data_IF_590931750328
#
_entry.id   IF_590931750328
#
_cell.length_a   1.000
_cell.length_b   1.000
_cell.length_c   1.000
_cell.angle_alpha   90.00
_cell.angle_beta   90.00
_cell.angle_gamma   90.00
#
_symmetry.space_group_name_H-M   'P 1'
#
loop_
_entity.id
_entity.type
_entity.pdbx_description
1 polymer ?
#
# COMPACT_ATOMS: atom_id res chain seq x y z
N UNK A 1 27.10 -27.36 6.17
CA UNK A 1 28.06 -26.83 5.00
C UNK A 1 27.75 -26.10 3.96
N UNK A 2 27.58 -27.54 3.31
CA UNK A 2 27.30 -27.54 1.46
C UNK A 2 26.04 -26.02 0.80
N UNK A 3 24.58 -26.26 1.91
CA UNK A 3 23.75 -24.95 1.57
C UNK A 3 24.38 -23.94 1.97
N UNK A 4 25.44 -23.70 2.72
CA UNK A 4 26.21 -22.17 3.53
C UNK A 4 27.07 -22.03 2.48
N UNK A 5 27.38 -22.73 1.69
CA UNK A 5 28.60 -21.97 0.75
C UNK A 5 27.86 -21.87 -0.46
N UNK A 6 26.28 -22.67 -0.77
CA UNK A 6 25.64 -22.06 -1.81
C UNK A 6 24.67 -20.59 -1.96
N UNK A 7 24.23 -20.37 -0.22
CA UNK A 7 24.15 -18.92 -0.35
C UNK A 7 24.87 -18.41 -0.12
N UNK A 8 26.13 -18.38 0.22
CA UNK A 8 26.85 -17.53 0.19
C UNK A 8 27.88 -17.02 -1.27
N UNK A 9 27.27 -17.97 -2.21
CA UNK A 9 27.18 -17.83 -3.43
C UNK A 9 26.41 -16.33 -4.18
N UNK A 10 24.69 -16.79 -4.04
CA UNK A 10 23.82 -16.18 -3.99
C UNK A 10 23.93 -14.91 -3.38
N UNK A 11 24.48 -14.57 -2.34
CA UNK A 11 24.68 -13.38 -1.80
C UNK A 11 25.72 -12.08 -2.65
N UNK A 12 26.62 -12.96 -3.08
CA UNK A 12 27.52 -12.78 -4.03
C UNK A 12 27.17 -12.48 -5.26
N UNK A 13 26.28 -12.84 -5.86
CA UNK A 13 25.05 -12.92 -7.14
C UNK A 13 24.21 -11.58 -7.32
N UNK A 14 23.79 -11.95 -6.45
CA UNK A 14 22.39 -10.91 -5.87
C UNK A 14 23.13 -9.57 -5.34
N UNK A 15 23.83 -9.21 -4.37
CA UNK A 15 23.99 -8.13 -3.31
C UNK A 15 23.85 -8.69 -2.33
N UNK A 16 23.70 -7.93 -1.14
CA UNK A 16 23.20 -8.68 0.26
C UNK A 16 22.06 -7.68 0.92
N UNK A 17 21.85 -6.57 0.56
CA UNK A 17 21.10 -5.62 0.68
C UNK A 17 19.62 -6.18 -0.33
N UNK A 18 20.10 -6.57 -1.42
CA UNK A 18 18.73 -6.64 -2.39
C UNK A 18 18.21 -8.25 -1.64
N UNK A 19 19.20 -9.12 -1.53
CA UNK A 19 19.01 -10.31 -1.12
C UNK A 19 18.17 -10.56 0.27
N UNK A 20 18.48 -9.15 1.06
CA UNK A 20 17.47 -8.99 2.56
C UNK A 20 16.50 -8.38 2.12
N UNK A 21 15.95 -7.76 1.37
CA UNK A 21 14.64 -7.60 0.62
C UNK A 21 13.77 -8.53 0.09
N UNK A 22 14.27 -9.47 -0.36
CA UNK A 22 13.44 -10.57 -1.55
C UNK A 22 13.38 -11.68 -0.32
N UNK A 23 14.20 -11.91 0.38
CA UNK A 23 14.19 -12.70 1.51
C UNK A 23 12.98 -12.54 2.67
N UNK A 24 12.19 -10.86 2.69
CA UNK A 24 11.24 -10.79 3.85
C UNK A 24 10.26 -11.02 2.52
N UNK A 25 10.21 -10.34 1.38
CA UNK A 25 8.69 -10.43 0.18
C UNK A 25 9.01 -11.78 0.25
N UNK A 26 9.54 -12.93 0.53
CA UNK A 26 9.22 -14.34 0.19
C UNK A 26 8.74 -14.63 1.23
N UNK A 27 9.25 -14.44 2.42
CA UNK A 27 8.75 -15.35 3.91
C UNK A 27 7.31 -14.35 3.93
N UNK A 28 6.99 -13.29 3.87
CA UNK A 28 5.60 -12.91 3.90
C UNK A 28 4.44 -13.21 2.62
N UNK A 29 4.82 -13.82 1.54
CA UNK A 29 3.99 -13.89 0.27
C UNK A 29 3.50 -15.47 0.70
N UNK A 30 5.24 -16.62 0.87
CA UNK A 30 4.30 -17.64 1.28
C UNK A 30 3.88 -18.54 2.78
N UNK A 31 4.05 -17.08 3.70
CA UNK A 31 3.22 -17.01 5.03
C UNK A 31 1.80 -16.74 4.47
N UNK A 32 1.41 -15.68 3.59
CA UNK A 32 -0.17 -14.88 3.45
C UNK A 32 -0.48 -16.53 2.68
N UNK A 33 -0.06 -17.05 1.35
CA UNK A 33 -0.77 -18.04 0.68
C UNK A 33 -0.82 -19.41 1.65
N UNK A 34 0.02 -19.70 3.20
CA UNK A 34 -0.56 -21.11 3.42
C UNK A 34 -1.16 -20.98 4.92
N UNK A 35 -1.08 -18.95 5.07
CA UNK A 35 -2.44 -19.20 6.14
C UNK A 35 -3.64 -18.90 6.07
N UNK A 36 -4.19 -18.58 4.13
CA UNK A 36 -5.12 -18.55 4.28
C UNK A 36 -5.37 -20.05 3.92
N UNK A 37 -4.97 -20.92 3.46
CA UNK A 37 -4.86 -22.11 3.49
C UNK A 37 -5.24 -22.91 4.63
N UNK A 38 -4.71 -22.73 5.82
CA UNK A 38 -4.39 -22.80 7.33
C UNK A 38 -6.33 -22.26 7.38
N UNK A 39 -6.33 -21.50 7.39
CA UNK A 39 -7.86 -20.60 7.82
C UNK A 39 -9.24 -21.43 7.39
N UNK A 40 -9.12 -21.75 6.29
CA UNK A 40 -9.62 -22.74 5.37
C UNK A 40 -9.61 -24.32 6.00
N UNK A 41 -8.69 -24.71 5.97
CA UNK A 41 -8.70 -26.36 6.61
C UNK A 41 -9.18 -26.29 8.02
N UNK A 42 -8.66 -25.07 8.70
CA UNK A 42 -9.86 -24.49 10.48
C UNK A 42 -11.02 -24.15 9.97
N UNK A 43 -11.70 -23.46 9.25
CA UNK A 43 -13.50 -24.05 8.79
C UNK A 43 -13.72 -25.49 8.25
N UNK A 44 -13.04 -26.33 7.99
CA UNK A 44 -13.50 -27.99 7.69
C UNK A 44 -13.53 -28.67 8.67
N UNK A 45 -12.07 -28.31 9.79
CA UNK A 45 -12.61 -28.91 10.82
C UNK A 45 -12.92 -28.85 12.09
N UNK A 46 -13.94 -27.27 12.14
CA UNK A 46 -14.69 -26.86 12.71
C UNK A 46 -16.15 -27.89 12.46
N UNK A 47 -16.81 -27.67 11.34
CA UNK A 47 -17.55 -28.31 10.56
C UNK A 47 -17.80 -29.88 10.94
N UNK A 48 -16.60 -30.32 10.52
CA UNK A 48 -16.02 -32.12 10.56
C UNK A 48 -16.34 -32.43 12.29
N UNK A 49 -15.54 -31.52 12.89
CA UNK A 49 -15.76 -32.13 14.56
C UNK A 49 -17.41 -31.71 15.05
N UNK A 50 -18.30 -30.55 14.37
CA UNK A 50 -19.61 -30.46 14.61
C UNK A 50 -20.59 -32.13 14.50
N UNK A 51 -20.43 -32.47 13.10
CA UNK A 51 -20.74 -33.70 12.37
C UNK A 51 -20.12 -34.97 13.44
N UNK A 52 -19.53 -34.58 14.21
CA UNK A 52 -18.70 -36.13 14.99
C UNK A 52 -18.80 -35.93 16.60
N UNK A 53 -19.13 -34.65 17.35
CA UNK A 53 -19.39 -35.00 18.60
C UNK A 53 -20.52 -35.62 19.06
N UNK A 54 -21.43 -36.27 17.91
CA UNK A 54 -22.46 -37.24 19.12
C UNK A 54 -21.59 -38.15 19.45
N UNK A 55 -20.42 -38.75 19.41
CA UNK A 55 -19.18 -39.65 19.84
C UNK A 55 -18.67 -39.25 21.18
N UNK A 56 -19.25 -39.24 21.92
CA UNK A 56 -19.20 -38.98 23.47
C UNK A 56 -17.65 -37.95 23.98
N UNK A 57 -16.73 -37.25 23.20
CA UNK A 57 -15.72 -36.40 23.64
C UNK A 57 -16.22 -34.95 23.72
N UNK A 58 -15.47 -34.06 24.10
CA UNK A 58 -16.04 -32.77 24.24
C UNK A 58 -14.99 -32.07 23.00
N UNK A 59 -16.11 -31.74 22.11
CA UNK A 59 -15.55 -30.95 20.72
C UNK A 59 -14.39 -29.78 21.10
N UNK A 60 -14.73 -29.23 22.02
CA UNK A 60 -13.50 -28.14 21.82
C UNK A 60 -11.88 -28.76 22.35
N UNK A 61 -11.98 -29.85 22.70
CA UNK A 61 -10.92 -30.77 23.23
C UNK A 61 -10.37 -31.03 22.04
N UNK A 62 -11.14 -31.70 21.22
CA UNK A 62 -10.97 -32.50 19.89
C UNK A 62 -10.73 -31.38 18.95
N UNK A 63 -11.29 -30.01 18.83
CA UNK A 63 -10.42 -29.25 17.92
C UNK A 63 -8.80 -28.55 18.30
N UNK A 64 -8.85 -28.17 19.53
CA UNK A 64 -7.68 -28.02 20.16
C UNK A 64 -6.48 -28.52 20.08
N UNK A 65 -6.72 -29.95 19.44
CA UNK A 65 -5.83 -31.20 19.41
C UNK A 65 -5.48 -31.12 17.83
N UNK A 66 -6.56 -31.37 17.20
CA UNK A 66 -6.18 -31.11 15.59
C UNK A 66 -5.77 -30.09 15.08
N UNK A 67 -6.29 -28.88 15.56
CA UNK A 67 -5.37 -27.60 15.15
C UNK A 67 -4.27 -27.17 15.41
N UNK A 68 -4.09 -27.67 16.61
CA UNK A 68 -2.05 -27.82 16.44
C UNK A 68 -1.65 -28.53 15.25
N UNK A 69 -2.15 -29.39 15.38
CA UNK A 69 -1.32 -30.63 14.47
C UNK A 69 -1.37 -29.60 13.19
N UNK A 70 -2.24 -28.79 12.82
CA UNK A 70 -2.81 -28.39 11.58
C UNK A 70 -1.39 -27.13 11.22
N UNK A 71 -1.23 -26.74 12.42
CA UNK A 71 -0.37 -25.43 13.01
C UNK A 71 1.00 -25.43 13.03
N UNK A 72 1.23 -26.59 13.73
CA UNK A 72 2.81 -27.39 13.05
C UNK A 72 2.99 -27.94 12.20
N UNK A 73 1.86 -28.46 11.32
CA UNK A 73 2.26 -29.13 9.40
C UNK A 73 2.50 -27.89 8.84
N UNK A 74 1.57 -26.54 9.24
CA UNK A 74 2.01 -24.89 8.47
C UNK A 74 3.31 -24.51 8.40
N UNK A 75 3.87 -24.58 10.11
CA UNK A 75 5.20 -23.88 10.20
C UNK A 75 5.71 -25.50 9.52
N UNK A 76 6.08 -26.52 9.39
CA UNK A 76 6.53 -26.86 8.64
C UNK A 76 6.79 -26.77 7.38
N UNK A 77 5.82 -26.69 6.72
CA UNK A 77 5.44 -26.20 5.12
C UNK A 77 6.41 -24.85 4.91
N UNK A 78 5.80 -23.55 5.66
CA UNK A 78 6.31 -22.60 5.71
C UNK A 78 7.65 -22.48 5.84
N UNK A 79 8.81 -23.33 6.56
CA UNK A 79 10.09 -23.92 6.61
C UNK A 79 10.78 -24.03 5.40
N UNK A 80 10.16 -25.08 4.74
CA UNK A 80 10.35 -25.92 3.61
C UNK A 80 10.52 -24.97 2.65
N UNK A 81 9.33 -23.91 1.90
CA UNK A 81 8.84 -23.49 1.11
C UNK A 81 9.66 -22.35 0.99
N UNK A 82 10.01 -21.48 2.00
CA UNK A 82 10.73 -20.57 2.23
C UNK A 82 12.04 -20.88 1.67
N UNK A 83 12.58 -22.23 2.01
CA UNK A 83 14.00 -22.20 1.67
C UNK A 83 14.20 -22.49 0.39
N UNK A 84 13.00 -23.27 0.22
CA UNK A 84 12.83 -24.33 -1.43
C UNK A 84 12.96 -22.63 -2.32
N UNK A 85 12.03 -21.67 -1.90
CA UNK A 85 12.35 -20.50 -3.25
C UNK A 85 13.81 -19.64 -3.17
N UNK A 86 13.52 -19.62 -1.83
CA UNK A 86 15.46 -18.98 -1.77
C UNK A 86 16.75 -19.61 -2.34
N UNK A 87 16.42 -21.03 -2.25
CA UNK A 87 17.05 -21.54 -3.12
C UNK A 87 16.94 -21.75 -4.89
N UNK A 88 16.13 -21.28 -5.25
CA UNK A 88 15.36 -21.49 -6.46
C UNK A 88 15.14 -19.93 -7.33
N UNK A 89 15.28 -18.50 -6.57
CA UNK A 89 15.34 -17.28 -7.35
C UNK A 89 16.79 -17.30 -7.62
N UNK A 90 16.87 -16.40 -8.74
CA UNK A 90 17.94 -16.17 -9.71
C UNK A 90 17.66 -14.68 -9.69
N UNK A 91 18.68 -13.56 -10.10
CA UNK A 91 19.31 -12.31 -9.90
C UNK A 91 18.30 -11.92 -10.89
N UNK A 92 17.58 -12.08 -11.70
CA UNK A 92 16.31 -11.10 -12.35
C UNK A 92 15.20 -10.79 -11.58
N UNK A 93 14.91 -11.77 -10.98
CA UNK A 93 13.88 -12.37 -9.67
C UNK A 93 14.09 -10.87 -8.49
N UNK A 94 15.35 -10.88 -8.28
CA UNK A 94 15.52 -9.94 -7.19
C UNK A 94 16.20 -8.32 -7.54
N UNK A 95 14.98 -8.23 -9.00
CA UNK A 95 15.61 -6.72 -9.40
C UNK A 95 13.74 -6.01 -8.58
N UNK A 96 12.79 -6.61 -8.24
CA UNK A 96 11.56 -6.30 -8.00
C UNK A 96 11.94 -5.62 -6.45
N UNK A 97 10.46 -4.72 -6.33
CA UNK A 97 10.68 -3.93 -4.96
C UNK A 97 11.79 -2.87 -3.95
N UNK A 98 12.00 -2.29 -5.27
CA UNK A 98 12.46 -0.79 -4.32
C UNK A 98 11.15 0.58 -4.53
N UNK A 99 10.01 -0.34 -5.91
CA UNK A 99 8.95 0.58 -6.07
C UNK A 99 7.84 0.35 -5.64
N UNK A 100 7.71 -0.03 -4.00
CA UNK A 100 6.73 0.08 -2.94
C UNK A 100 6.67 1.65 -2.31
N UNK A 101 7.86 2.29 -2.40
CA UNK A 101 8.01 3.42 -1.72
C UNK A 101 8.51 4.44 -2.39
N UNK A 102 7.42 3.90 -3.78
CA UNK A 102 6.83 5.51 -4.80
C UNK A 102 6.01 6.05 -4.20
N UNK A 103 5.73 6.89 -3.86
CA UNK A 103 3.95 7.32 -3.05
C UNK A 103 3.39 7.51 -4.08
N UNK A 104 2.01 7.29 -3.60
CA UNK A 104 0.97 7.78 -4.91
C UNK A 104 0.75 9.22 -4.96
N UNK A 105 1.68 9.76 -5.65
CA UNK A 105 1.14 11.41 -6.47
C UNK A 105 0.07 10.68 -7.07
N UNK A 106 -1.10 10.85 -6.30
CA UNK A 106 -2.05 10.76 -7.04
C UNK A 106 -2.45 12.25 -7.98
N UNK A 107 -3.54 11.92 -8.88
CA UNK A 107 -3.39 13.49 -10.17
C UNK A 107 -3.64 14.95 -9.19
N UNK A 108 -4.85 14.53 -8.14
CA UNK A 108 -5.09 15.49 -7.12
C UNK A 108 -4.04 16.00 -6.35
N UNK A 109 -3.08 15.47 -5.68
CA UNK A 109 -1.81 15.80 -4.93
C UNK A 109 -1.08 17.00 -5.99
N UNK A 110 -1.09 16.18 -7.03
CA UNK A 110 -0.03 17.00 -8.45
C UNK A 110 -1.30 18.69 -8.70
N UNK A 111 -2.01 18.39 -8.86
CA UNK A 111 -3.13 19.55 -9.06
C UNK A 111 -3.12 20.63 -7.73
N UNK A 112 -2.79 19.73 -6.91
CA UNK A 112 -3.32 20.87 -5.41
C UNK A 112 -1.66 21.89 -5.02
N UNK A 113 -0.25 21.09 -5.68
CA UNK A 113 0.53 21.61 -5.66
C UNK A 113 1.04 22.86 -6.68
N UNK A 114 0.63 22.23 -7.59
CA UNK A 114 0.34 23.15 -8.78
C UNK A 114 -0.50 24.73 -8.74
N UNK A 115 -1.32 24.11 -8.02
CA UNK A 115 -2.37 25.56 -7.78
C UNK A 115 -1.79 26.12 -6.76
N UNK A 116 -1.50 25.44 -5.77
CA UNK A 116 -0.77 26.58 -4.68
C UNK A 116 0.97 27.59 -5.11
N UNK A 117 1.39 26.34 -5.99
CA UNK A 117 2.80 27.15 -6.48
C UNK A 117 1.96 28.72 -7.35
N UNK A 118 1.02 28.52 -8.14
CA UNK A 118 0.30 29.67 -9.16
C UNK A 118 -0.51 30.62 -8.28
N UNK A 119 -0.66 30.29 -7.17
CA UNK A 119 -1.58 31.24 -5.58
C UNK A 119 -0.50 31.45 -5.08
N UNK A 120 0.52 30.95 -4.60
CA UNK A 120 1.86 32.12 -4.01
C UNK A 120 2.20 33.16 -4.74
N UNK A 121 2.65 32.63 -5.95
CA UNK A 121 3.32 33.61 -7.31
C UNK A 121 2.18 34.70 -7.31
N UNK A 122 0.92 34.66 -7.54
CA UNK A 122 0.23 35.59 -7.92
C UNK A 122 -0.45 36.47 -6.98
N UNK A 123 0.02 35.68 -5.27
CA UNK A 123 -0.16 36.48 -4.32
C UNK A 123 1.22 37.08 -3.74
N UNK A 124 2.42 36.81 -4.31
CA UNK A 124 3.53 37.18 -4.61
C UNK A 124 3.74 38.38 -4.97
N UNK A 125 3.05 38.46 -6.32
CA UNK A 125 2.68 39.60 -7.36
C UNK A 125 1.44 40.18 -6.16
N UNK A 126 1.50 40.67 -5.76
CA UNK A 126 0.83 41.64 -4.26
C UNK A 126 0.27 43.11 -5.51
N UNK A 127 -1.24 42.98 -5.62
CA UNK A 127 -1.88 44.66 -6.50
C UNK A 127 -1.75 45.59 -5.33
N UNK A 128 -0.76 46.14 -5.97
CA UNK A 128 -0.45 47.52 -5.11
C UNK A 128 -1.43 48.28 -5.23
N UNK A 129 -2.78 48.86 -4.10
CA UNK A 129 -3.41 49.42 -3.70
C UNK A 129 -4.97 49.68 -4.40
N UNK A 130 -5.93 48.96 -3.92
CA UNK A 130 -6.98 49.05 -4.62
C UNK A 130 -8.24 50.18 -3.67
N UNK A 131 -7.70 50.83 -2.98
CA UNK A 131 -8.86 52.12 -2.38
C UNK A 131 -8.88 52.85 -3.32
N UNK A 132 -8.87 52.77 -4.22
CA UNK A 132 -10.09 53.98 -5.14
C UNK A 132 -11.43 52.84 -5.63
N UNK A 133 -11.49 51.52 -5.28
CA UNK A 133 -12.58 50.74 -6.01
C UNK A 133 -14.03 51.51 -5.55
N UNK A 134 -14.11 52.21 -3.96
CA UNK A 134 -15.54 53.00 -3.76
C UNK A 134 -15.38 54.03 -3.95
N UNK A 135 -14.76 55.01 -5.05
CA UNK A 135 -15.06 56.26 -4.88
C UNK A 135 -16.08 56.95 -5.70
N UNK A 136 -17.26 56.48 -5.05
CA UNK A 136 -18.65 56.98 -6.04
C UNK A 136 -18.33 58.64 -5.43
N UNK A 137 -18.31 59.53 -6.94
CA UNK A 137 -18.37 60.68 -7.67
C UNK A 137 -19.69 60.84 -7.47
N UNK A 138 -20.75 61.81 -6.85
CA UNK A 138 -22.02 62.71 -7.08
C UNK A 138 -21.65 63.28 -8.01
N UNK A 139 -22.88 63.71 -8.79
CA UNK A 139 -23.00 64.57 -10.04
C UNK A 139 -24.20 65.49 -9.79
N UNK A 140 -23.89 66.72 -10.07
CA UNK A 140 -25.08 67.70 -9.87
C UNK A 140 -25.34 68.06 -11.02
N UNK A 141 -26.63 68.30 -11.97
CA UNK A 141 -27.44 69.03 -12.03
C UNK A 141 -26.46 70.68 -13.25
N UNK A 142 -26.73 69.96 -15.28
CA UNK A 142 -27.74 71.09 -15.46
C UNK A 142 -28.22 70.82 -16.84
N UNK A 143 -29.37 71.50 -17.28
CA UNK A 143 -29.71 72.18 -18.89
C UNK A 143 -29.40 72.86 -18.87
N UNK A 144 -29.27 73.85 -20.01
CA UNK A 144 -30.18 73.57 -21.72
C UNK A 144 -29.17 73.04 -22.88
N UNK A 145 -29.83 73.19 -24.02
CA UNK A 145 -30.32 73.85 -24.77
C UNK A 145 -30.93 73.29 -26.38
N UNK A 146 -31.82 73.56 -27.15
CA UNK A 146 -31.81 73.79 -28.75
C UNK A 146 -31.27 73.86 -29.91
N UNK A 147 -31.49 72.69 -30.78
CA UNK A 147 -31.42 73.18 -31.88
C UNK A 147 -33.39 72.80 -32.11
N UNK A 148 -33.84 73.89 -33.19
CA UNK A 148 -34.11 74.89 -34.28
C UNK A 148 -34.58 74.54 -35.14
N UNK A 149 -35.38 74.82 -35.53
CA UNK A 149 -36.34 74.49 -37.37
C UNK A 149 -37.33 73.46 -36.88
N UNK A 150 -38.68 73.17 -37.17
CA UNK A 150 -39.32 74.54 -38.19
C UNK A 150 -39.43 75.62 -37.37
#
# INVERSE_FOLDING_TARGET
>A
ELAQKDYQAKEKEIGKENLRGVEREIYMAVLDTLWMQHLENMQHLREGIQWRSVGQRDPLVEYRSESQKLFDSLQMNLRNEVLNVIFHVHKNDAVVSHSHDDEYETELTRLAETAVEKGVNEIGSGEENRDDDFSVKKKESSASESKKES
#
